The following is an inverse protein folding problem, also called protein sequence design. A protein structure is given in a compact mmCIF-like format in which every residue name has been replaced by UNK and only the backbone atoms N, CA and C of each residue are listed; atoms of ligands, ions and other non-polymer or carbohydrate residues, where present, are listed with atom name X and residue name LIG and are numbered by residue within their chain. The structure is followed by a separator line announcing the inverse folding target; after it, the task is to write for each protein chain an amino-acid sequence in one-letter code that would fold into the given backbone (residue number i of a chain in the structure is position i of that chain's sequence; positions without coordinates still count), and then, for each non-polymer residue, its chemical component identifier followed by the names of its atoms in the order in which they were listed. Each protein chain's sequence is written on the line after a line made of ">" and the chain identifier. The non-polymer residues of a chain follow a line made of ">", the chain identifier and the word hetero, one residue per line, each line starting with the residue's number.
data_IF_130127648724
#
_entry.id   IF_130127648724
#
_cell.length_a   1.000
_cell.length_b   1.000
_cell.length_c   1.000
_cell.angle_alpha   90.00
_cell.angle_beta   90.00
_cell.angle_gamma   90.00
#
_symmetry.space_group_name_H-M   'P 1'
#
loop_
_entity.id
_entity.type
_entity.pdbx_description
1 polymer ?
#
# COMPACT_ATOMS: atom_id res chain seq x y z
N UNK A 1 18.04 -10.49 0.94
CA UNK A 1 16.81 -9.97 1.17
C UNK A 1 16.37 -10.06 2.44
N UNK A 2 15.32 -9.53 3.21
CA UNK A 2 14.62 -9.88 4.59
C UNK A 2 13.71 -11.35 4.24
N UNK A 3 13.98 -11.97 5.04
CA UNK A 3 13.19 -13.01 4.90
C UNK A 3 11.29 -12.38 5.30
N UNK A 4 10.47 -13.19 4.50
CA UNK A 4 9.24 -12.58 4.49
C UNK A 4 8.74 -13.38 5.52
N UNK A 5 8.37 -12.64 6.70
CA UNK A 5 7.87 -13.75 7.89
C UNK A 5 6.18 -14.45 7.15
N UNK A 6 5.65 -15.24 8.56
CA UNK A 6 4.82 -16.27 8.08
C UNK A 6 3.46 -15.39 7.46
N UNK A 7 3.34 -14.10 8.03
CA UNK A 7 2.11 -13.16 7.65
C UNK A 7 2.17 -12.90 6.67
N UNK A 8 3.07 -12.42 5.50
CA UNK A 8 3.41 -11.67 4.22
C UNK A 8 2.42 -12.11 3.17
N UNK A 9 2.09 -13.26 2.91
CA UNK A 9 1.36 -13.72 2.18
C UNK A 9 0.09 -13.49 2.50
N UNK A 10 -0.42 -13.84 3.89
CA UNK A 10 -1.92 -13.56 4.55
C UNK A 10 -1.88 -12.27 4.22
N UNK A 11 -1.43 -11.77 4.28
CA UNK A 11 -1.79 -9.91 4.27
C UNK A 11 -1.58 -9.23 2.77
N UNK A 12 -1.36 -10.22 2.06
CA UNK A 12 -1.13 -9.81 0.50
C UNK A 12 -2.43 -10.27 -0.23
N UNK A 13 -3.04 -11.89 0.59
CA UNK A 13 -4.27 -12.26 0.23
C UNK A 13 -5.72 -11.49 0.54
N UNK A 14 -5.08 -10.69 1.96
CA UNK A 14 -6.11 -10.37 2.68
C UNK A 14 -6.37 -8.88 1.65
N UNK A 15 -5.37 -7.85 1.47
CA UNK A 15 -5.34 -6.54 0.68
C UNK A 15 -6.15 -7.07 -0.29
N UNK A 16 -5.95 -8.20 -1.52
CA UNK A 16 -6.19 -8.57 -2.74
C UNK A 16 -7.78 -8.56 -2.44
N UNK A 17 -8.24 -9.25 -1.25
CA UNK A 17 -9.65 -9.83 -1.22
C UNK A 17 -10.35 -8.25 -0.99
N UNK A 18 -10.00 -7.59 0.42
CA UNK A 18 -10.61 -6.29 0.85
C UNK A 18 -10.34 -5.23 -0.85
N UNK A 19 -9.97 -5.55 -1.75
CA UNK A 19 -10.09 -4.84 -3.34
C UNK A 19 -9.13 -3.64 -3.27
N UNK A 20 -8.13 -3.93 -2.89
CA UNK A 20 -6.88 -3.35 -3.07
C UNK A 20 -5.73 -4.07 -3.95
N UNK A 21 -5.17 -3.15 -4.95
CA UNK A 21 -4.21 -3.55 -5.77
C UNK A 21 -2.81 -3.19 -5.22
N UNK A 22 -2.11 -4.94 -5.20
CA UNK A 22 -0.55 -4.89 -4.91
C UNK A 22 0.24 -3.85 -6.04
N UNK A 23 0.63 -2.85 -5.53
CA UNK A 23 2.01 -2.68 -6.40
C UNK A 23 3.37 -2.83 -6.50
N UNK A 24 3.39 -3.00 -5.50
CA UNK A 24 5.34 -3.55 -4.54
C UNK A 24 5.22 -4.54 -3.94
N UNK A 25 6.29 -5.61 -4.04
CA UNK A 25 6.28 -6.49 -2.93
C UNK A 25 8.04 -7.06 -3.08
N UNK A 26 9.06 -6.14 -2.08
CA UNK A 26 8.91 -4.73 -1.87
C UNK A 26 8.92 -3.82 -2.55
N UNK A 27 8.04 -2.51 -1.72
CA UNK A 27 8.30 -1.42 -2.01
C UNK A 27 9.63 -0.42 -1.49
N UNK A 28 10.62 -0.27 -2.80
CA UNK A 28 11.90 0.63 -2.16
C UNK A 28 11.25 2.28 -1.53
N UNK A 29 11.10 3.15 -1.14
CA UNK A 29 11.05 4.40 -0.76
C UNK A 29 12.80 4.60 -0.61
N UNK A 30 13.23 6.19 -0.91
CA UNK A 30 13.94 6.92 -1.23
C UNK A 30 13.39 7.85 -0.09
N UNK A 31 14.18 7.59 1.62
CA UNK A 31 14.39 8.48 2.68
C UNK A 31 15.62 9.27 2.90
N UNK A 32 15.51 10.58 2.14
CA UNK A 32 16.78 10.75 2.73
C UNK A 32 17.95 10.47 1.38
N UNK A 33 19.20 10.29 2.11
CA UNK A 33 19.99 9.74 1.36
C UNK A 33 20.17 8.29 1.92
N UNK A 34 18.99 7.62 2.89
CA UNK A 34 18.70 6.17 3.03
C UNK A 34 17.48 5.68 1.89
N UNK A 35 18.20 4.17 1.06
CA UNK A 35 17.34 3.71 1.29
C UNK A 35 16.17 2.73 2.06
N UNK A 36 14.80 2.51 2.12
CA UNK A 36 13.73 2.13 3.13
C UNK A 36 13.17 0.66 2.28
N UNK A 37 12.75 0.20 2.78
CA UNK A 37 11.99 -1.81 2.22
C UNK A 37 10.65 -1.09 3.09
N UNK A 38 9.80 -1.53 2.23
CA UNK A 38 8.59 -1.45 3.03
C UNK A 38 7.94 -3.16 2.18
N UNK A 39 7.18 -3.50 2.95
CA UNK A 39 6.93 -5.36 2.54
C UNK A 39 5.94 -5.16 1.58
N UNK A 40 4.98 -4.26 1.70
CA UNK A 40 4.20 -4.40 0.72
C UNK A 40 3.32 -3.12 0.20
N UNK A 41 3.42 -2.59 -0.87
CA UNK A 41 3.01 -1.18 -1.24
C UNK A 41 1.37 -1.79 -1.78
N UNK A 42 0.57 -1.04 -1.80
CA UNK A 42 -0.60 -1.31 -2.47
C UNK A 42 -1.50 -0.21 -2.39
N UNK A 43 -2.49 -0.15 -3.58
CA UNK A 43 -2.99 0.73 -3.69
C UNK A 43 -4.76 0.52 -3.83
N UNK A 44 -5.62 1.18 -3.42
CA UNK A 44 -7.12 1.66 -3.64
C UNK A 44 -7.86 2.78 -4.26
N UNK A 45 -8.79 2.72 -5.43
CA UNK A 45 -9.22 3.71 -5.64
C UNK A 45 -10.13 4.33 -4.23
N UNK A 46 -9.99 5.68 -4.02
CA UNK A 46 -10.58 6.38 -3.36
C UNK A 46 -11.85 7.55 -3.93
N UNK A 47 -13.47 7.74 -4.06
CA UNK A 47 -14.06 8.67 -4.46
C UNK A 47 -14.52 9.36 -3.51
N UNK A 48 -14.47 10.91 -3.73
CA UNK A 48 -14.70 11.59 -2.62
C UNK A 48 -15.98 12.99 -2.94
N UNK A 49 -16.40 13.54 -2.81
CA UNK A 49 -17.19 14.77 -2.77
C UNK A 49 -17.23 15.95 -1.95
N UNK A 50 -17.05 17.19 -2.59
CA UNK A 50 -17.38 18.66 -1.31
C UNK A 50 -18.45 19.02 -1.95
N UNK A 51 -19.36 19.32 -0.99
CA UNK A 51 -20.79 20.31 -1.44
C UNK A 51 -20.00 21.74 -0.75
N UNK A 52 -19.84 22.55 -2.09
CA UNK A 52 -19.84 23.93 -1.04
C UNK A 52 -21.40 24.57 -1.63
N UNK A 53 -21.72 25.04 -0.34
CA UNK A 53 -22.90 26.01 -0.29
C UNK A 53 -22.45 27.10 -0.81
N UNK A 54 -23.30 27.83 -1.72
CA UNK A 54 -23.10 29.08 -2.71
C UNK A 54 -24.57 29.89 -1.70
N UNK A 55 -24.09 31.21 -0.94
CA UNK A 55 -25.06 31.95 -0.34
C UNK A 55 -25.59 32.99 -1.29
#
# INVERSE_FOLDING_TARGET
>A
MAAKDIYHDLVKELLIAEGWTITHDPLLLAFGIRKVYVDIGAERLIAAEKFLMIN
#
